data_IF_914969567691
#
_entry.id   IF_914969567691
#
_cell.length_a   1.000
_cell.length_b   1.000
_cell.length_c   1.000
_cell.angle_alpha   90.00
_cell.angle_beta   90.00
_cell.angle_gamma   90.00
#
_symmetry.space_group_name_H-M   'P 1'
#
loop_
_entity.id
_entity.type
_entity.pdbx_description
1 polymer ?
#
# COMPACT_ATOMS: atom_id res chain seq x y z
N UNK A 1 -0.72 5.83 -14.33
CA UNK A 1 -1.69 5.60 -13.68
C UNK A 1 -2.33 4.69 -14.77
N UNK A 2 -2.01 4.36 -16.11
CA UNK A 2 -2.02 2.96 -16.75
C UNK A 2 -2.14 1.85 -16.22
N UNK A 3 -0.73 1.79 -15.37
CA UNK A 3 -0.97 0.45 -14.55
C UNK A 3 -1.87 0.08 -13.44
N UNK A 4 -2.75 1.01 -12.98
CA UNK A 4 -3.17 0.65 -12.19
C UNK A 4 -5.14 0.54 -12.66
N UNK A 5 -5.34 0.60 -13.92
CA UNK A 5 -6.42 0.22 -14.86
C UNK A 5 -6.74 -1.24 -14.46
N UNK A 6 -8.08 -1.27 -14.13
CA UNK A 6 -8.53 -2.59 -13.96
C UNK A 6 -8.49 -2.95 -12.55
N UNK A 7 -8.03 -2.41 -11.72
CA UNK A 7 -8.00 -2.35 -10.54
C UNK A 7 -9.51 -2.56 -9.66
N UNK A 8 -9.66 -3.21 -8.81
CA UNK A 8 -10.56 -3.20 -7.84
C UNK A 8 -10.58 -2.54 -6.53
N UNK A 9 -9.75 -2.58 -6.11
CA UNK A 9 -9.11 -1.86 -4.94
C UNK A 9 -7.67 -0.93 -4.81
N UNK A 10 -7.14 0.19 -4.84
CA UNK A 10 -6.21 0.64 -4.66
C UNK A 10 -5.67 1.28 -3.34
N UNK A 11 -4.66 0.70 -3.04
CA UNK A 11 -4.35 0.85 -1.46
C UNK A 11 -3.34 2.29 -1.43
N UNK A 12 -2.93 2.89 -0.99
CA UNK A 12 -1.55 3.98 -0.77
C UNK A 12 -0.82 3.83 1.00
N UNK A 13 0.55 3.40 0.64
CA UNK A 13 0.70 3.24 2.00
C UNK A 13 1.04 4.48 2.73
N UNK A 14 0.80 6.10 2.20
CA UNK A 14 1.46 7.30 2.64
C UNK A 14 2.50 8.03 1.63
N UNK A 15 2.44 8.40 2.55
CA UNK A 15 3.61 10.27 1.54
C UNK A 15 2.35 10.23 0.30
N UNK A 16 1.15 10.42 0.33
CA UNK A 16 0.51 10.69 -0.70
C UNK A 16 0.45 11.88 -1.77
N UNK A 17 1.04 13.45 -0.92
CA UNK A 17 1.67 14.44 -1.66
C UNK A 17 0.35 15.22 -1.89
N UNK A 18 -0.51 15.09 -2.24
CA UNK A 18 -1.37 16.15 -2.34
C UNK A 18 -3.27 15.21 -2.47
N UNK A 19 -4.20 16.13 -2.17
CA UNK A 19 -5.57 15.90 -2.40
C UNK A 19 -5.65 15.68 -3.68
N UNK A 20 -5.50 15.92 -4.77
CA UNK A 20 -5.38 15.80 -5.94
C UNK A 20 -5.29 14.07 -6.17
N UNK A 21 -3.79 13.74 -5.85
CA UNK A 21 -3.49 12.48 -6.30
C UNK A 21 -4.75 11.15 -6.01
N UNK A 22 -5.37 11.48 -4.65
CA UNK A 22 -6.62 10.55 -4.13
C UNK A 22 -7.78 10.82 -5.20
N UNK A 23 -7.93 11.60 -5.48
CA UNK A 23 -9.30 12.40 -6.37
C UNK A 23 -9.07 11.51 -7.64
N UNK A 24 -7.59 11.43 -8.56
CA UNK A 24 -7.15 10.78 -9.57
C UNK A 24 -7.41 9.16 -9.60
N UNK A 25 -6.41 9.16 -8.26
CA UNK A 25 -6.94 7.48 -8.38
C UNK A 25 -8.09 6.58 -7.68
N UNK A 26 -8.76 7.57 -7.18
CA UNK A 26 -10.70 7.23 -6.75
C UNK A 26 -11.36 7.02 -7.98
N UNK A 27 -10.73 7.77 -9.29
CA UNK A 27 -11.09 7.83 -10.47
C UNK A 27 -11.46 6.65 -10.84
N UNK A 28 -10.43 5.71 -10.41
CA UNK A 28 -9.68 4.32 -11.28
C UNK A 28 -10.86 3.17 -10.38
N UNK A 29 -10.54 3.78 -9.13
CA UNK A 29 -11.35 1.99 -7.85
C UNK A 29 -11.21 3.09 -6.42
N UNK A 30 -12.03 2.31 -5.91
CA UNK A 30 -11.54 2.76 -4.70
C UNK A 30 -10.23 2.47 -4.18
N UNK A 31 -10.09 3.52 -2.71
CA UNK A 31 -8.77 3.90 -2.71
C UNK A 31 -8.96 3.80 -0.95
N UNK A 32 -7.86 3.12 -0.17
CA UNK A 32 -7.63 3.20 0.63
C UNK A 32 -6.49 3.51 1.24
N UNK A 33 -6.23 5.05 2.31
CA UNK A 33 -4.73 5.70 1.77
C UNK A 33 -4.52 5.71 3.24
N UNK A 34 -3.54 5.74 4.23
CA UNK A 34 -2.66 6.03 5.34
C UNK A 34 -1.74 7.12 5.09
N UNK A 35 -1.58 7.97 5.85
CA UNK A 35 -1.03 9.42 6.39
C UNK A 35 0.75 8.76 6.68
N UNK A 36 1.35 9.51 5.44
CA UNK A 36 2.60 9.24 5.48
C UNK A 36 3.45 10.76 6.71
N UNK A 37 4.72 10.68 6.48
CA UNK A 37 5.30 11.81 7.25
C UNK A 37 5.46 13.22 6.34
N UNK A 38 5.05 13.30 5.01
CA UNK A 38 4.77 14.70 4.28
C UNK A 38 3.63 14.67 4.26
N UNK A 39 2.78 14.34 4.85
CA UNK A 39 0.98 14.36 4.51
C UNK A 39 0.67 15.32 5.82
N UNK A 40 1.18 16.36 6.12
CA UNK A 40 1.13 17.82 7.28
C UNK A 40 -0.39 18.68 6.37
N UNK A 41 -1.10 18.42 5.53
CA UNK A 41 -1.72 19.87 5.20
C UNK A 41 -3.40 19.03 5.69
N UNK A 42 -4.68 19.84 5.43
CA UNK A 42 -5.43 19.72 6.29
C UNK A 42 -6.31 18.38 5.85
N UNK A 43 -6.33 18.28 4.71
CA UNK A 43 -6.89 16.96 3.84
C UNK A 43 -6.09 15.77 4.10
N UNK A 44 -4.87 15.76 5.07
CA UNK A 44 -4.15 14.46 5.06
C UNK A 44 -4.75 14.01 6.60
N UNK A 45 -5.17 15.22 7.60
CA UNK A 45 -6.03 14.73 8.84
C UNK A 45 -6.62 13.96 8.68
N UNK A 46 -7.83 13.91 7.43
CA UNK A 46 -8.77 12.64 7.82
C UNK A 46 -8.45 11.26 7.31
N UNK A 47 -6.75 11.37 6.95
CA UNK A 47 -6.17 9.85 6.73
C UNK A 47 -5.93 9.63 7.98
N UNK A 48 -6.18 7.94 8.53
CA UNK A 48 -5.70 7.33 9.93
C UNK A 48 -3.78 7.07 9.60
N UNK A 49 -3.09 6.70 10.27
CA UNK A 49 -2.07 6.08 10.30
C UNK A 49 -1.59 4.53 9.68
N UNK A 50 -2.71 3.87 10.44
CA UNK A 50 -3.12 2.72 9.70
C UNK A 50 -4.39 1.74 9.59
N UNK A 51 -4.33 1.36 8.17
CA UNK A 51 -5.93 0.87 8.41
C UNK A 51 -5.90 -0.42 8.04
N UNK A 52 -6.90 -1.16 8.47
CA UNK A 52 -7.53 -2.57 8.07
C UNK A 52 -8.37 -2.46 6.66
N UNK A 53 -8.22 -4.00 6.18
CA UNK A 53 -8.76 -3.52 4.87
C UNK A 53 -9.13 -4.38 4.57
N UNK A 54 -10.39 -5.05 4.13
CA UNK A 54 -11.11 -6.53 3.57
C UNK A 54 -10.84 -6.33 2.24
N UNK A 55 -9.79 -7.22 1.86
CA UNK A 55 -9.54 -7.43 0.00
C UNK A 55 -10.34 -8.23 -0.91
N UNK A 56 -10.66 -9.36 0.09
CA UNK A 56 -11.93 -9.93 -0.37
C UNK A 56 -12.48 -11.02 0.81
N UNK A 57 -13.71 -11.78 0.81
CA UNK A 57 -14.35 -12.09 1.76
C UNK A 57 -13.08 -13.24 2.47
N UNK A 58 -12.10 -13.56 2.33
CA UNK A 58 -11.33 -14.13 2.90
C UNK A 58 -10.21 -13.99 3.50
N UNK A 59 -9.50 -12.29 2.77
CA UNK A 59 -8.13 -11.90 3.06
C UNK A 59 -8.07 -10.25 3.37
N UNK A 60 -7.86 -10.29 5.00
CA UNK A 60 -7.96 -8.97 5.55
C UNK A 60 -6.22 -8.35 5.50
N UNK A 61 -6.07 -7.50 5.30
CA UNK A 61 -4.41 -6.96 5.16
C UNK A 61 -4.97 -5.76 6.09
N UNK A 62 -3.55 -5.45 6.50
CA UNK A 62 -3.47 -4.31 7.68
C UNK A 62 -1.89 -3.39 6.41
N UNK A 63 -2.42 -1.69 6.68
CA UNK A 63 -1.56 -0.75 6.13
C UNK A 63 -1.23 -0.15 7.20
N UNK A 64 0.03 0.43 7.09
CA UNK A 64 0.85 1.43 8.17
C UNK A 64 1.91 2.08 6.50
N UNK A 65 2.47 3.10 6.88
CA UNK A 65 2.64 4.16 6.36
C UNK A 65 4.56 3.59 6.67
N UNK A 66 5.27 3.25 8.46
CA UNK A 66 6.10 3.07 8.69
C UNK A 66 6.11 1.57 9.11
N UNK A 67 7.20 0.40 8.91
CA UNK A 67 6.84 -0.70 9.25
C UNK A 67 7.65 -1.09 10.43
N UNK A 68 8.33 0.09 11.36
CA UNK A 68 9.11 0.20 12.38
C UNK A 68 7.78 0.83 13.26
N UNK A 69 6.63 0.93 12.82
CA UNK A 69 5.42 1.43 13.80
C UNK A 69 4.91 0.13 14.13
N UNK A 70 4.79 -0.94 13.30
CA UNK A 70 4.00 -1.95 13.43
C UNK A 70 4.24 -2.27 15.19
N UNK A 71 2.84 -3.02 15.90
CA UNK A 71 2.92 -2.88 16.96
C UNK A 71 1.78 -4.06 17.27
N UNK A 72 1.48 -4.86 16.44
CA UNK A 72 0.76 -6.11 16.66
C UNK A 72 1.60 -7.42 16.39
N UNK A 73 1.15 -8.58 15.97
CA UNK A 73 1.45 -9.92 15.14
C UNK A 73 0.43 -9.84 14.39
N UNK A 74 1.13 -9.50 13.59
CA UNK A 74 -0.21 -9.84 11.87
C UNK A 74 -1.14 -11.41 12.02
N UNK A 75 -0.37 -12.30 12.13
CA UNK A 75 0.12 -13.72 11.98
C UNK A 75 -1.87 -14.04 12.94
N UNK A 76 -0.96 -13.66 14.25
CA UNK A 76 -2.15 -14.00 15.38
C UNK A 76 -3.50 -12.74 15.18
N UNK A 77 -3.48 -11.84 14.65
CA UNK A 77 -4.41 -10.95 14.23
C UNK A 77 -5.27 -11.32 13.14
N UNK A 78 -4.81 -12.43 12.01
CA UNK A 78 -5.47 -12.98 11.00
C UNK A 78 -5.44 -12.18 9.77
N UNK A 79 -4.22 -11.07 9.68
CA UNK A 79 -4.00 -10.43 8.71
C UNK A 79 -3.62 -11.78 7.65
N UNK A 80 -3.33 -11.34 6.17
CA UNK A 80 -2.69 -12.06 5.42
C UNK A 80 -1.59 -11.42 4.49
N UNK A 81 -1.97 -10.01 5.06
CA UNK A 81 -0.43 -9.20 4.53
C UNK A 81 -0.47 -8.11 5.58
N UNK A 82 0.41 -7.62 5.27
CA UNK A 82 1.04 -6.14 6.23
C UNK A 82 1.46 -4.92 4.92
N UNK A 83 1.01 -3.98 4.44
CA UNK A 83 1.68 -3.22 3.53
C UNK A 83 1.71 -1.90 4.01
N UNK A 84 3.22 -1.64 3.10
CA UNK A 84 3.42 -0.40 4.17
C UNK A 84 5.02 0.55 3.27
N UNK A 85 5.11 1.53 3.44
CA UNK A 85 6.21 2.52 2.62
C UNK A 85 7.48 2.95 3.10
N UNK A 86 7.45 4.33 3.13
CA UNK A 86 8.17 5.29 3.87
C UNK A 86 9.69 4.92 3.68
N UNK A 87 10.10 3.73 3.07
CA UNK A 87 11.54 3.81 2.69
C UNK A 87 11.47 3.99 1.11
N UNK A 88 10.38 3.74 0.33
CA UNK A 88 10.67 4.35 -1.15
C UNK A 88 11.01 2.41 -2.15
N UNK A 89 11.68 1.85 -1.37
CA UNK A 89 12.14 1.09 -1.64
C UNK A 89 11.14 -0.39 -1.82
N UNK A 90 11.08 -0.99 -3.10
CA UNK A 90 9.90 -2.02 -2.98
C UNK A 90 10.56 -3.49 -2.73
N UNK A 91 9.64 -4.20 -2.20
CA UNK A 91 10.22 -5.35 -1.11
C UNK A 91 9.13 -6.53 -1.29
N UNK A 92 9.29 -7.50 -1.39
CA UNK A 92 8.45 -8.49 -1.31
C UNK A 92 8.88 -9.71 -0.21
N UNK A 93 8.59 -10.17 0.89
CA UNK A 93 8.79 -11.13 1.94
C UNK A 93 7.76 -11.37 2.95
N UNK A 94 8.02 -12.70 3.00
CA UNK A 94 7.17 -13.88 3.86
C UNK A 94 7.63 -14.36 5.04
N UNK A 95 6.74 -13.64 6.14
CA UNK A 95 7.29 -13.93 7.52
C UNK A 95 5.81 -14.94 8.23
N UNK A 96 6.16 -16.01 8.41
CA UNK A 96 5.10 -16.90 9.14
C UNK A 96 3.59 -16.86 7.92
N UNK A 97 3.95 -17.09 6.73
CA UNK A 97 2.81 -17.10 6.02
C UNK A 97 2.25 -16.37 5.83
N UNK A 98 2.39 -14.47 6.71
CA UNK A 98 2.13 -13.44 6.02
C UNK A 98 3.06 -12.37 4.90
N UNK A 99 2.28 -12.44 4.15
CA UNK A 99 3.15 -10.95 2.85
C UNK A 99 3.34 -9.80 3.72
N UNK A 100 4.44 -9.52 3.70
CA UNK A 100 4.95 -8.68 4.03
C UNK A 100 5.67 -7.71 2.63
N UNK A 101 4.58 -6.39 2.43
CA UNK A 101 4.98 -5.80 1.02
C UNK A 101 5.30 -4.38 0.91
N UNK A 102 6.13 -3.68 0.46
CA UNK A 102 6.24 -2.34 0.29
C UNK A 102 6.44 -2.53 -1.46
N UNK A 103 5.36 -1.85 -2.07
CA UNK A 103 5.20 -1.23 -3.38
C UNK A 103 6.04 -0.71 -3.70
N UNK A 104 7.17 0.24 -3.10
CA UNK A 104 7.80 1.33 -3.42
C UNK A 104 7.50 2.37 -3.76
N UNK A 105 7.48 3.50 -4.19
CA UNK A 105 7.11 4.87 -4.75
C UNK A 105 6.69 5.11 -6.21
N UNK A 106 5.43 5.20 -6.73
CA UNK A 106 5.00 5.41 -8.26
C UNK A 106 5.46 6.88 -8.28
N UNK A 107 6.34 8.15 -7.46
CA UNK A 107 6.21 9.01 -8.13
C UNK A 107 6.70 10.05 -6.94
N UNK A 108 7.23 11.24 -6.64
CA UNK A 108 8.30 11.36 -7.63
C UNK A 108 9.77 11.00 -7.35
N UNK A 109 10.45 10.25 -8.27
CA UNK A 109 11.60 9.76 -8.30
C UNK A 109 12.20 10.35 -7.04
N UNK A 110 13.33 9.77 -5.99
CA UNK A 110 13.92 10.59 -4.96
C UNK A 110 15.11 9.29 -5.21
N UNK A 111 16.19 10.15 -5.43
CA UNK A 111 17.67 10.16 -5.74
C UNK A 111 18.14 8.64 -6.78
N UNK A 112 18.50 7.67 -6.60
CA UNK A 112 18.42 6.71 -7.51
C UNK A 112 17.04 5.32 -7.51
N UNK A 113 17.07 5.57 -6.17
CA UNK A 113 15.22 4.81 -5.78
C UNK A 113 14.59 4.40 -7.35
N UNK A 114 14.36 2.86 -7.49
CA UNK A 114 13.02 2.80 -8.68
C UNK A 114 11.93 3.70 -8.74
N UNK A 115 11.13 4.03 -9.82
CA UNK A 115 9.86 4.25 -9.29
C UNK A 115 9.10 2.87 -9.57
N UNK A 116 8.43 2.47 -8.97
CA UNK A 116 7.48 0.88 -8.91
C UNK A 116 6.05 1.43 -8.27
N UNK A 117 5.54 0.53 -8.51
CA UNK A 117 4.02 0.02 -7.64
C UNK A 117 4.06 -1.61 -7.88
N UNK A 118 3.41 -2.05 -6.84
CA UNK A 118 2.91 -3.45 -6.67
C UNK A 118 1.64 -3.48 -7.30
N UNK A 119 1.26 -4.99 -7.66
CA UNK A 119 -0.09 -5.49 -7.89
C UNK A 119 0.30 -6.70 -6.92
N UNK A 120 -1.51 -6.78 -6.35
CA UNK A 120 -1.48 -8.49 -5.71
C UNK A 120 -3.03 -8.86 -5.85
N UNK A 121 -2.65 -9.86 -6.84
CA UNK A 121 -3.92 -11.14 -7.25
C UNK A 121 -4.07 -11.97 -6.43
N UNK A 122 -5.69 -12.27 -6.01
CA UNK A 122 -6.10 -12.93 -4.97
C UNK A 122 -6.51 -14.06 -5.64
N UNK A 123 -6.34 -15.41 -5.66
CA UNK A 123 -6.56 -16.18 -6.34
C UNK A 123 -6.89 -17.33 -5.32
N UNK A 124 -8.08 -18.13 -5.09
CA UNK A 124 -9.02 -19.40 -4.13
C UNK A 124 -7.89 -18.66 -2.57
N UNK A 125 -7.98 -17.76 -2.58
CA UNK A 125 -6.85 -16.95 -0.91
C UNK A 125 -5.81 -17.06 -1.70
N UNK A 126 -4.77 -17.34 -2.19
CA UNK A 126 -3.70 -17.30 -2.24
C UNK A 126 -3.03 -15.74 -3.16
N UNK A 127 -2.26 -15.10 -2.23
CA UNK A 127 -1.34 -14.35 -2.71
C UNK A 127 -0.38 -13.75 -3.72
N UNK A 128 -0.49 -13.21 -4.65
CA UNK A 128 0.00 -13.36 -5.26
C UNK A 128 1.28 -11.94 -6.06
N UNK A 129 1.82 -11.15 -5.23
CA UNK A 129 2.85 -10.08 -5.41
C UNK A 129 3.24 -9.76 -6.74
N UNK A 130 2.91 -8.94 -6.97
CA UNK A 130 4.39 -8.28 -8.03
C UNK A 130 4.74 -7.35 -8.08
N UNK A 131 5.72 -6.33 -8.42
CA UNK A 131 6.67 -5.26 -8.05
C UNK A 131 6.79 -4.90 -9.76
N UNK A 132 6.03 -3.83 -9.66
CA UNK A 132 6.26 -3.10 -11.50
C UNK A 132 6.84 -1.86 -11.38
N UNK A 133 8.25 -1.94 -12.29
CA UNK A 133 8.97 -0.74 -12.76
C UNK A 133 8.14 0.02 -13.61
N UNK A 134 8.27 0.92 -13.03
CA UNK A 134 7.47 2.42 -14.04
C UNK A 134 8.43 2.70 -14.80
N UNK A 135 9.99 3.56 -14.42
CA UNK A 135 10.92 3.99 -15.43
C UNK A 135 12.01 3.22 -14.67
#
# INVERSE_FOLDING_TARGET
MDALRGSELILHAGDVGSAEVLRDLRRLAPVVAVRGNVDTESWAKTLRTAEVVEADSESVFYILHRIADLDLKPKAAGFAAVIYGHSHQPAIDWRDGVLFLNPGSAGPRRFSLPVTLAKVEIVDGELRPEIIHLL
#
